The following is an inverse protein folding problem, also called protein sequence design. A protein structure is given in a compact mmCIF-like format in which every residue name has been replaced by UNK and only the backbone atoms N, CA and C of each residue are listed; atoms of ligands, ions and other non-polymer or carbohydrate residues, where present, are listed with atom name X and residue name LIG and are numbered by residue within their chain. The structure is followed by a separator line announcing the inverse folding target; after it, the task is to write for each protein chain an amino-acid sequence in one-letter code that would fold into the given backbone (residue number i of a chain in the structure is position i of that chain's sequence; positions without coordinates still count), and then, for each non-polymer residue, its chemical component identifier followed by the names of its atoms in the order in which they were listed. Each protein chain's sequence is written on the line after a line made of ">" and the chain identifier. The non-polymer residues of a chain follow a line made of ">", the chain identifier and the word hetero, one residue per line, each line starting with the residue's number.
data_IF_377742046499
#
_entry.id   IF_377742046499
#
_cell.length_a   1.000
_cell.length_b   1.000
_cell.length_c   1.000
_cell.angle_alpha   90.00
_cell.angle_beta   90.00
_cell.angle_gamma   90.00
#
_symmetry.space_group_name_H-M   'P 1'
#
loop_
_entity.id
_entity.type
_entity.pdbx_description
1 polymer ?
#
# COMPACT_ATOMS: atom_id res chain seq x y z
N UNK A 1 -37.15 -3.88 4.84
CA UNK A 1 -35.52 -3.90 5.81
C UNK A 1 -34.04 -4.43 4.86
N UNK A 2 -34.42 -4.61 3.70
CA UNK A 2 -33.06 -5.06 2.96
C UNK A 2 -32.56 -4.13 2.50
N UNK A 3 -33.10 -2.85 1.74
CA UNK A 3 -32.65 -1.75 1.16
C UNK A 3 -31.20 -1.13 2.13
N UNK A 4 -31.29 -0.86 3.25
CA UNK A 4 -30.46 -0.50 4.32
C UNK A 4 -29.07 -0.77 4.64
N UNK A 5 -28.79 -2.81 4.18
CA UNK A 5 -27.77 -2.85 4.44
C UNK A 5 -26.76 -2.62 2.59
N UNK A 6 -27.52 -2.30 1.62
CA UNK A 6 -26.89 -2.79 0.44
C UNK A 6 -26.56 -1.67 0.13
N UNK A 7 -27.14 0.30 0.73
CA UNK A 7 -26.26 1.35 0.78
C UNK A 7 -25.22 1.57 1.39
N UNK A 8 -24.99 0.83 2.73
CA UNK A 8 -23.98 0.58 3.44
C UNK A 8 -22.54 0.15 2.96
N UNK A 9 -23.12 -1.33 2.31
CA UNK A 9 -21.63 -2.17 1.49
C UNK A 9 -21.22 -1.00 0.53
N UNK A 10 -22.23 -0.97 -0.68
CA UNK A 10 -21.48 -0.22 -1.69
C UNK A 10 -21.10 1.58 -0.92
N UNK A 11 -21.45 2.04 -0.01
CA UNK A 11 -20.68 3.13 0.11
C UNK A 11 -18.96 2.60 0.72
N UNK A 12 -19.01 1.53 1.38
CA UNK A 12 -17.75 1.02 1.84
C UNK A 12 -16.89 0.35 0.94
N UNK A 13 -17.87 -0.16 0.23
CA UNK A 13 -16.71 -0.44 -1.31
C UNK A 13 -16.61 0.27 -2.55
N UNK A 14 -17.59 1.62 -2.35
CA UNK A 14 -16.95 2.48 -3.47
C UNK A 14 -16.47 3.41 -2.77
N UNK A 15 -16.27 3.54 -1.08
CA UNK A 15 -15.62 4.64 -0.46
C UNK A 15 -14.07 4.71 -1.25
N UNK A 16 -13.28 5.62 -1.10
CA UNK A 16 -11.88 5.79 -1.03
C UNK A 16 -10.92 4.74 -0.80
N UNK A 17 -11.41 4.06 0.52
CA UNK A 17 -10.77 3.79 1.37
C UNK A 17 -10.69 2.11 0.78
N UNK A 18 -11.48 1.42 0.10
CA UNK A 18 -11.30 0.57 -1.01
C UNK A 18 -10.81 0.67 -1.69
N UNK A 19 -10.60 1.75 -2.92
CA UNK A 19 -10.13 1.60 -4.24
C UNK A 19 -8.26 1.67 -3.65
N UNK A 20 -7.91 2.64 -2.37
CA UNK A 20 -6.90 2.57 -2.12
C UNK A 20 -6.35 1.15 -1.73
N UNK A 21 -6.96 0.52 -0.80
CA UNK A 21 -6.76 -0.90 -0.50
C UNK A 21 -6.16 -1.83 -1.09
N UNK A 22 -7.14 -1.72 -2.83
CA UNK A 22 -6.96 -2.76 -4.02
C UNK A 22 -5.95 -1.97 -4.80
N UNK A 23 -5.74 -0.79 -4.56
CA UNK A 23 -4.39 -0.45 -5.46
C UNK A 23 -3.37 -0.46 -4.75
N UNK A 24 -3.03 -0.77 -3.11
CA UNK A 24 -1.90 -1.12 -2.44
C UNK A 24 -1.79 -2.74 -2.66
N UNK A 25 -2.77 -3.76 -2.70
CA UNK A 25 -2.82 -4.84 -3.12
C UNK A 25 -2.51 -5.27 -4.45
N UNK A 26 -2.66 -4.61 -5.61
CA UNK A 26 -2.35 -4.53 -6.84
C UNK A 26 -0.26 -4.17 -6.86
N UNK A 27 0.09 -3.42 -6.20
CA UNK A 27 1.02 -2.85 -6.22
C UNK A 27 2.15 -3.87 -5.43
N UNK A 28 1.88 -4.62 -4.35
CA UNK A 28 2.29 -5.93 -3.99
C UNK A 28 2.48 -6.91 -5.15
N UNK A 29 1.16 -7.53 -5.85
CA UNK A 29 0.90 -8.21 -7.26
C UNK A 29 2.00 -7.73 -8.28
N UNK A 30 2.06 -6.61 -8.68
CA UNK A 30 2.99 -6.30 -9.24
C UNK A 30 4.14 -6.25 -9.25
N UNK A 31 5.22 -6.00 -8.04
CA UNK A 31 6.18 -6.27 -7.30
C UNK A 31 6.67 -7.44 -7.02
N UNK A 32 5.38 -8.91 -6.90
CA UNK A 32 5.93 -9.72 -6.94
C UNK A 32 5.79 -10.76 -8.05
N UNK A 33 5.43 -10.54 -9.35
CA UNK A 33 5.44 -10.74 -10.78
C UNK A 33 6.82 -10.20 -11.23
N UNK A 34 7.25 -8.83 -11.03
CA UNK A 34 9.32 -8.63 -11.20
C UNK A 34 9.84 -9.03 -10.43
N UNK A 35 9.64 -9.78 -9.81
CA UNK A 35 10.66 -10.52 -8.58
C UNK A 35 10.53 -11.91 -9.05
N UNK A 36 9.10 -12.44 -9.79
CA UNK A 36 9.47 -13.34 -10.15
C UNK A 36 9.97 -13.66 -12.05
N UNK A 37 9.73 -12.58 -12.55
CA UNK A 37 10.72 -12.82 -13.79
C UNK A 37 12.37 -12.16 -13.38
N UNK A 38 12.59 -11.49 -12.54
CA UNK A 38 14.08 -11.47 -12.06
C UNK A 38 14.85 -12.67 -11.56
N UNK A 39 13.79 -14.02 -11.63
CA UNK A 39 14.30 -15.66 -10.77
C UNK A 39 14.41 -15.86 -9.34
N UNK A 40 14.08 -14.17 -8.54
CA UNK A 40 13.60 -14.60 -7.44
C UNK A 40 12.39 -14.89 -6.84
N UNK A 41 12.19 -15.59 -5.38
CA UNK A 41 11.14 -15.92 -5.01
C UNK A 41 10.24 -14.56 -4.37
N UNK A 42 9.58 -13.76 -5.11
CA UNK A 42 8.85 -12.76 -4.30
C UNK A 42 8.33 -13.19 -2.27
N UNK A 43 7.73 -14.34 -2.29
CA UNK A 43 7.29 -14.65 -0.86
C UNK A 43 8.88 -14.28 0.07
N UNK A 44 9.66 -14.86 -0.31
CA UNK A 44 11.20 -14.90 0.27
C UNK A 44 11.60 -13.64 0.52
N UNK A 45 11.54 -12.72 -0.75
CA UNK A 45 11.88 -11.29 -0.98
C UNK A 45 11.17 -10.94 0.34
N UNK A 46 9.93 -10.67 0.36
CA UNK A 46 9.13 -10.11 0.87
C UNK A 46 9.19 -10.42 2.85
N UNK A 47 9.78 -11.72 2.76
CA UNK A 47 10.48 -12.41 4.15
C UNK A 47 11.64 -11.62 4.64
N UNK A 48 12.73 -11.30 3.86
CA UNK A 48 13.67 -10.92 4.15
C UNK A 48 13.52 -9.25 4.29
N UNK A 49 12.53 -8.70 4.10
CA UNK A 49 11.94 -7.17 3.90
C UNK A 49 11.61 -6.67 5.39
N UNK A 50 10.69 -7.74 5.61
CA UNK A 50 10.18 -7.63 7.11
C UNK A 50 11.44 -7.88 8.32
N UNK A 51 11.79 -9.08 8.10
CA UNK A 51 13.03 -9.36 9.01
C UNK A 51 14.21 -8.32 9.21
N UNK A 52 13.89 -7.78 7.95
CA UNK A 52 15.72 -6.72 7.95
C UNK A 52 15.05 -5.65 8.58
N UNK A 53 13.51 -4.64 8.85
CA UNK A 53 12.57 -3.98 9.12
C UNK A 53 13.01 -4.37 10.83
N UNK A 54 12.90 -5.39 11.17
CA UNK A 54 12.58 -6.01 13.32
C UNK A 54 13.90 -5.99 13.52
N UNK A 55 14.91 -6.33 12.81
CA UNK A 55 16.07 -6.70 13.50
C UNK A 55 16.93 -5.68 14.12
N UNK A 56 16.25 -4.23 14.01
CA UNK A 56 17.26 -3.23 14.76
C UNK A 56 16.04 -2.16 15.17
N UNK A 57 15.82 -1.93 16.11
CA UNK A 57 14.90 -0.70 16.33
C UNK A 57 15.37 0.60 15.45
N UNK A 58 16.22 0.44 15.32
CA UNK A 58 17.06 1.94 14.30
C UNK A 58 16.56 1.58 13.10
N UNK A 59 16.48 0.78 12.26
CA UNK A 59 16.09 0.36 10.74
C UNK A 59 14.54 0.37 11.04
N UNK A 60 13.76 0.42 11.86
CA UNK A 60 11.93 0.56 11.61
C UNK A 60 12.21 2.27 11.81
N UNK A 61 13.04 2.57 13.03
CA UNK A 61 13.39 4.32 12.98
C UNK A 61 13.42 4.89 11.25
N UNK A 62 14.43 4.30 10.49
CA UNK A 62 14.74 4.80 9.70
C UNK A 62 13.54 4.45 8.53
N UNK A 63 13.05 3.17 8.35
CA UNK A 63 11.63 3.39 7.58
C UNK A 63 10.72 4.02 7.70
N UNK A 64 9.85 4.80 9.01
CA UNK A 64 9.67 5.63 9.32
C UNK A 64 9.58 7.10 8.74
N UNK A 65 10.86 7.55 8.94
CA UNK A 65 11.81 8.82 8.60
C UNK A 65 11.62 9.16 6.81
N UNK A 66 12.33 7.83 6.51
CA UNK A 66 11.85 7.86 5.12
C UNK A 66 10.39 7.96 4.17
N UNK A 67 9.63 7.11 4.67
CA UNK A 67 8.67 6.58 4.06
C UNK A 67 7.17 7.89 4.57
N UNK A 68 7.13 8.35 5.69
CA UNK A 68 6.62 9.48 5.73
C UNK A 68 6.85 11.09 5.05
N UNK A 69 7.92 11.47 4.95
CA UNK A 69 8.02 12.25 3.39
C UNK A 69 7.83 11.79 2.11
N UNK A 70 7.95 10.76 1.44
CA UNK A 70 7.49 9.89 0.38
C UNK A 70 5.93 10.01 0.64
N UNK A 71 5.43 8.99 1.55
CA UNK A 71 3.28 9.34 1.61
C UNK A 71 3.49 10.62 1.59
N UNK A 72 3.69 11.97 2.35
CA UNK A 72 3.78 13.20 2.09
C UNK A 72 3.64 13.94 0.61
N UNK A 73 4.48 13.70 0.11
CA UNK A 73 5.44 14.40 -1.36
C UNK A 73 3.98 13.33 -2.28
N UNK A 74 3.80 12.34 -2.36
CA UNK A 74 2.57 11.44 -3.31
C UNK A 74 1.06 12.28 -3.16
N UNK A 75 0.71 12.44 -1.54
CA UNK A 75 -0.54 13.02 -1.35
C UNK A 75 -0.23 14.36 -1.61
N UNK A 76 0.85 15.42 -1.68
CA UNK A 76 0.67 16.50 -2.16
C UNK A 76 0.54 16.68 -3.89
N UNK A 77 0.98 15.85 -4.17
CA UNK A 77 0.44 15.82 -5.80
C UNK A 77 -0.44 15.62 -6.06
N UNK A 78 -0.77 14.19 -5.87
CA UNK A 78 -2.41 13.71 -5.94
C UNK A 78 -3.70 14.88 -5.46
N UNK A 79 -3.15 15.51 -4.34
CA UNK A 79 -3.89 16.90 -4.12
C UNK A 79 -4.12 18.31 -5.29
N UNK A 80 -3.09 18.27 -5.56
CA UNK A 80 -2.30 19.35 -6.79
C UNK A 80 -3.27 18.80 -8.08
N UNK A 81 -3.21 17.85 -8.55
CA UNK A 81 -3.98 17.08 -9.67
C UNK A 81 -5.67 17.13 -9.27
N UNK A 82 -6.07 17.45 -8.46
CA UNK A 82 -7.48 17.57 -7.80
C UNK A 82 -7.92 18.46 -7.99
N UNK A 83 -7.08 19.50 -7.66
CA UNK A 83 -7.10 21.29 -7.80
C UNK A 83 -7.20 22.01 -9.10
N UNK A 84 -6.41 21.35 -9.86
CA UNK A 84 -6.00 22.00 -11.17
C UNK A 84 -7.23 21.65 -12.65
#
# INVERSE_FOLDING_TARGET
>A
MSRLSVSLKEKFLNGALSITLMSVLFGFLLGGIIMLLAGFNPLEAYWVIIKGIFSRPKYVSYVIIYSTPLIITGLSVAFALRTG
#
